data_IF_652646152686
#
_entry.id   IF_652646152686
#
_cell.length_a   1.000
_cell.length_b   1.000
_cell.length_c   1.000
_cell.angle_alpha   90.00
_cell.angle_beta   90.00
_cell.angle_gamma   90.00
#
_symmetry.space_group_name_H-M   'P 1'
#
loop_
_entity.id
_entity.type
_entity.pdbx_description
1 polymer ?
#
# COMPACT_ATOMS: atom_id res chain seq x y z
N UNK A 1 -37.36 18.27 11.32
CA UNK A 1 -36.65 17.29 10.67
C UNK A 1 -36.48 16.52 12.64
N UNK A 2 -36.76 14.89 12.50
CA UNK A 2 -36.07 14.34 13.00
C UNK A 2 -34.54 13.99 13.28
N UNK A 3 -34.08 14.98 14.36
CA UNK A 3 -32.70 14.65 14.14
C UNK A 3 -32.18 13.49 14.85
N UNK A 4 -31.75 12.49 13.51
CA UNK A 4 -31.03 11.10 13.59
C UNK A 4 -29.60 10.94 14.22
N UNK A 5 -29.23 10.16 15.12
CA UNK A 5 -28.06 10.03 15.67
C UNK A 5 -26.84 9.95 14.63
N UNK A 6 -26.08 10.56 14.24
CA UNK A 6 -24.87 10.66 14.06
C UNK A 6 -23.71 10.47 14.78
N UNK A 7 -22.81 9.52 14.30
CA UNK A 7 -21.62 9.88 15.12
C UNK A 7 -20.45 11.42 15.09
N UNK A 8 -20.13 11.56 15.99
CA UNK A 8 -19.91 12.87 16.19
C UNK A 8 -18.62 13.49 15.07
N UNK A 9 -17.92 12.45 14.83
CA UNK A 9 -16.58 12.50 14.18
C UNK A 9 -16.82 12.64 12.77
N UNK A 10 -18.32 12.37 12.43
CA UNK A 10 -19.04 12.71 10.93
C UNK A 10 -19.64 13.88 10.78
N UNK A 11 -20.02 14.29 11.58
CA UNK A 11 -20.58 15.31 11.33
C UNK A 11 -19.92 16.63 10.55
N UNK A 12 -19.32 16.71 10.98
CA UNK A 12 -18.63 18.11 9.76
C UNK A 12 -17.65 17.25 9.07
N UNK A 13 -17.58 16.10 8.25
CA UNK A 13 -16.94 15.25 7.09
C UNK A 13 -17.68 15.68 6.31
N UNK A 14 -17.06 16.02 5.29
CA UNK A 14 -17.40 16.26 3.53
C UNK A 14 -17.62 14.73 2.82
N UNK A 15 -18.19 14.97 2.01
CA UNK A 15 -17.99 13.87 0.98
C UNK A 15 -16.59 14.24 0.28
N UNK A 16 -15.56 12.50 0.14
CA UNK A 16 -14.93 12.76 -0.67
C UNK A 16 -14.91 12.55 -2.06
N UNK A 17 -14.58 14.08 -3.35
CA UNK A 17 -15.15 13.70 -4.02
C UNK A 17 -13.64 13.45 -4.33
N UNK A 18 -13.59 13.11 -6.24
CA UNK A 18 -12.65 12.91 -6.71
C UNK A 18 -13.11 13.76 -8.11
N UNK A 19 -12.07 15.18 -8.50
CA UNK A 19 -12.45 15.59 -10.28
C UNK A 19 -12.56 14.18 -10.96
N UNK A 20 -13.45 14.53 -12.42
CA UNK A 20 -13.71 13.75 -13.13
C UNK A 20 -13.10 14.33 -14.45
N UNK A 21 -12.19 13.83 -15.18
CA UNK A 21 -11.03 14.42 -15.64
C UNK A 21 -12.02 13.90 -17.00
N UNK A 22 -12.08 14.49 -18.19
CA UNK A 22 -12.58 13.88 -19.26
C UNK A 22 -11.25 14.86 -20.34
N UNK A 23 -10.30 13.91 -20.56
CA UNK A 23 -8.98 14.09 -21.18
C UNK A 23 -8.23 13.02 -21.99
N UNK A 24 -7.26 13.42 -23.50
CA UNK A 24 -6.82 11.99 -23.82
C UNK A 24 -5.56 11.04 -22.83
N UNK A 25 -5.29 12.22 -22.42
CA UNK A 25 -4.18 12.13 -21.53
C UNK A 25 -4.50 11.93 -20.03
N UNK A 26 -4.36 10.90 -18.78
CA UNK A 26 -4.87 10.98 -17.69
C UNK A 26 -3.76 10.86 -16.56
N UNK A 27 -3.39 11.52 -15.47
CA UNK A 27 -2.18 11.66 -14.84
C UNK A 27 -2.59 11.83 -13.35
N UNK A 28 -3.87 11.91 -13.38
CA UNK A 28 -4.04 12.26 -11.71
C UNK A 28 -4.35 11.11 -10.95
N UNK A 29 -4.43 10.13 -11.17
CA UNK A 29 -5.03 8.78 -9.99
C UNK A 29 -3.34 7.77 -10.14
N UNK A 30 -2.37 8.16 -10.48
CA UNK A 30 -1.04 7.03 -10.59
C UNK A 30 -1.47 5.61 -11.68
N UNK A 31 -2.65 5.88 -12.02
CA UNK A 31 -3.00 4.18 -12.39
C UNK A 31 -1.55 3.82 -13.79
N UNK A 32 -1.84 2.82 -14.45
CA UNK A 32 -0.43 2.26 -15.34
C UNK A 32 -1.39 2.31 -16.31
N UNK A 33 -0.64 2.74 -17.44
CA UNK A 33 -0.66 3.40 -19.07
C UNK A 33 -0.42 1.82 -20.05
N UNK A 34 -0.20 0.45 -18.96
CA UNK A 34 -0.32 -0.68 -20.05
C UNK A 34 -1.88 -1.06 -19.22
N UNK A 35 -2.35 -2.12 -20.45
CA UNK A 35 -3.01 -3.09 -20.40
C UNK A 35 -2.66 -4.25 -19.65
N UNK A 36 -3.95 -5.09 -19.11
CA UNK A 36 -2.75 -6.80 -18.91
C UNK A 36 -1.92 -6.84 -20.29
N UNK A 37 -0.89 -7.40 -19.95
CA UNK A 37 -0.02 -8.96 -20.66
C UNK A 37 -1.13 -9.28 -21.46
N UNK A 38 -0.90 -9.30 -22.72
CA UNK A 38 -1.50 -9.88 -23.51
C UNK A 38 -1.78 -11.62 -23.44
N UNK A 39 -0.91 -12.35 -23.05
CA UNK A 39 -0.76 -13.84 -22.70
C UNK A 39 -1.76 -13.97 -21.35
N UNK A 40 -2.26 -13.11 -20.57
CA UNK A 40 -3.15 -12.61 -19.30
C UNK A 40 -4.41 -12.49 -20.05
N UNK A 41 -4.36 -11.50 -21.00
CA UNK A 41 -5.55 -10.89 -21.61
C UNK A 41 -6.44 -12.24 -22.18
N UNK A 42 -6.05 -12.48 -23.08
CA UNK A 42 -6.65 -14.30 -23.32
C UNK A 42 -6.85 -14.94 -22.43
N UNK A 43 -5.72 -15.43 -21.55
CA UNK A 43 -6.20 -16.42 -20.06
C UNK A 43 -7.82 -15.95 -19.64
N UNK A 44 -7.61 -14.70 -19.33
CA UNK A 44 -8.82 -14.01 -18.72
C UNK A 44 -10.15 -14.40 -19.50
N UNK A 45 -10.17 -13.38 -20.18
CA UNK A 45 -11.23 -13.95 -21.58
C UNK A 45 -12.25 -15.58 -21.79
N UNK A 46 -10.72 -16.36 -21.70
CA UNK A 46 -11.59 -17.91 -21.78
C UNK A 46 -12.22 -18.15 -20.73
N UNK A 47 -11.68 -17.56 -19.23
CA UNK A 47 -11.93 -17.70 -18.11
C UNK A 47 -13.28 -17.20 -17.68
N UNK A 48 -13.57 -16.21 -18.22
CA UNK A 48 -14.36 -15.46 -17.73
C UNK A 48 -15.98 -15.40 -18.69
N UNK A 49 -15.62 -16.07 -19.49
CA UNK A 49 -16.94 -16.68 -20.19
C UNK A 49 -17.46 -17.94 -19.38
N UNK A 50 -16.86 -19.04 -18.97
CA UNK A 50 -17.07 -19.95 -17.98
C UNK A 50 -16.99 -19.50 -16.56
N UNK A 51 -17.16 -18.44 -16.42
CA UNK A 51 -16.64 -18.25 -14.45
C UNK A 51 -17.57 -18.27 -13.68
N UNK A 52 -17.97 -19.14 -12.68
CA UNK A 52 -19.09 -19.35 -11.69
C UNK A 52 -19.54 -18.63 -10.97
N UNK A 53 -19.69 -17.49 -11.79
CA UNK A 53 -20.10 -15.81 -10.68
C UNK A 53 -21.69 -16.52 -10.11
N UNK A 54 -22.21 -17.34 -9.64
CA UNK A 54 -23.32 -17.58 -9.10
C UNK A 54 -22.86 -18.17 -7.69
N UNK A 55 -21.47 -18.65 -7.62
CA UNK A 55 -20.61 -18.90 -6.48
C UNK A 55 -20.06 -18.14 -5.54
N UNK A 56 -20.22 -18.31 -4.20
CA UNK A 56 -19.42 -17.81 -3.61
C UNK A 56 -17.69 -17.29 -3.69
N UNK A 57 -16.85 -16.48 -3.68
CA UNK A 57 -15.39 -17.15 -3.10
C UNK A 57 -14.99 -17.38 -1.95
N UNK A 58 -14.07 -18.30 -2.14
CA UNK A 58 -13.16 -18.74 -0.67
C UNK A 58 -13.46 -18.01 0.59
N UNK A 59 -13.68 -17.79 1.64
CA UNK A 59 -14.31 -17.31 2.83
C UNK A 59 -13.07 -16.15 3.37
N UNK A 60 -12.01 -16.14 2.95
CA UNK A 60 -10.80 -15.90 3.65
C UNK A 60 -9.56 -15.35 2.25
N UNK A 61 -10.12 -15.74 1.07
CA UNK A 61 -9.31 -15.77 -0.22
C UNK A 61 -7.91 -16.37 -0.01
N UNK A 62 -8.24 -17.96 0.74
CA UNK A 62 -7.35 -18.91 0.46
C UNK A 62 -6.25 -19.33 -0.25
N UNK A 63 -6.56 -19.02 -1.60
CA UNK A 63 -6.32 -19.64 -2.80
C UNK A 63 -4.68 -18.33 -2.70
N UNK A 64 -5.71 -17.21 -2.88
CA UNK A 64 -4.54 -15.84 -2.95
C UNK A 64 -3.37 -16.21 -1.55
N UNK A 65 -3.94 -15.88 -0.53
CA UNK A 65 -3.09 -16.12 0.73
C UNK A 65 -2.25 -17.14 0.72
N UNK A 66 -2.57 -18.12 0.04
CA UNK A 66 -1.21 -19.43 0.24
C UNK A 66 -0.11 -18.78 -0.66
N UNK A 67 -0.31 -18.42 -1.92
CA UNK A 67 0.44 -18.42 -3.09
C UNK A 67 1.31 -16.76 -2.54
N UNK A 68 0.73 -15.97 -2.22
CA UNK A 68 1.73 -14.93 -1.46
C UNK A 68 2.86 -15.40 -0.08
N UNK A 69 1.64 -16.01 1.02
CA UNK A 69 2.34 -16.55 1.90
C UNK A 69 3.58 -17.20 1.65
N UNK A 70 3.71 -18.49 0.54
CA UNK A 70 4.40 -19.37 -0.12
C UNK A 70 5.84 -18.72 -0.42
N UNK A 71 5.70 -17.39 -1.12
CA UNK A 71 6.57 -16.34 -1.75
C UNK A 71 7.24 -15.91 -0.63
N UNK A 72 6.72 -15.36 0.30
CA UNK A 72 7.37 -14.47 1.73
C UNK A 72 7.52 -15.86 2.76
N UNK A 73 7.25 -16.60 2.71
CA UNK A 73 8.24 -17.82 3.52
C UNK A 73 7.34 -17.42 4.82
N UNK A 74 5.99 -17.59 4.68
CA UNK A 74 5.14 -17.05 6.16
C UNK A 74 4.21 -17.80 6.06
N UNK A 75 3.22 -18.12 7.41
CA UNK A 75 2.26 -18.39 7.69
C UNK A 75 0.86 -17.71 6.39
N UNK A 76 0.30 -18.82 5.82
CA UNK A 76 -0.62 -17.91 5.42
C UNK A 76 -1.75 -17.16 5.55
N UNK A 77 -2.28 -17.72 7.04
CA UNK A 77 -2.70 -16.67 8.33
C UNK A 77 -1.93 -14.91 8.41
N UNK A 78 -0.68 -14.86 8.13
CA UNK A 78 -0.30 -13.77 8.06
C UNK A 78 -0.47 -12.78 6.67
N UNK A 79 -1.42 -13.52 6.07
CA UNK A 79 -1.86 -12.31 4.85
C UNK A 79 -3.10 -12.75 5.12
N UNK A 80 -3.31 -10.80 4.43
CA UNK A 80 -5.13 -10.63 4.30
C UNK A 80 -5.37 -9.95 2.82
N UNK A 81 -6.31 -10.10 2.08
CA UNK A 81 -6.20 -9.82 0.89
C UNK A 81 -7.77 -8.71 1.49
N UNK A 82 -7.71 -7.83 0.33
CA UNK A 82 -9.26 -7.13 0.40
C UNK A 82 -9.21 -6.06 -0.90
N UNK A 83 -10.29 -5.34 -0.63
CA UNK A 83 -10.68 -4.35 -1.64
C UNK A 83 -9.56 -3.03 -2.02
N UNK A 84 -8.31 -3.30 -2.80
CA UNK A 84 -7.30 -2.64 -2.29
C UNK A 84 -6.46 -2.68 -0.98
N UNK A 85 -5.78 -1.51 -1.05
CA UNK A 85 -4.96 -2.09 0.14
C UNK A 85 -5.07 -0.50 1.09
N UNK A 86 -6.19 0.13 0.25
CA UNK A 86 -6.98 1.39 0.80
C UNK A 86 -8.07 0.83 1.96
N UNK A 87 -8.26 -0.56 1.59
CA UNK A 87 -9.87 -1.09 2.53
C UNK A 87 -8.84 -2.00 3.80
N UNK A 88 -7.82 -2.11 3.75
CA UNK A 88 -7.00 -2.34 4.72
C UNK A 88 -6.56 -1.36 5.92
N UNK A 89 -5.98 -0.17 5.04
CA UNK A 89 -5.56 0.83 5.81
C UNK A 89 -6.91 1.18 6.32
N UNK A 90 -8.02 1.69 6.15
CA UNK A 90 -9.01 1.94 6.79
C UNK A 90 -9.65 0.99 7.26
N UNK A 91 -9.36 -0.34 7.26
CA UNK A 91 -9.90 -1.46 8.85
C UNK A 91 -9.01 -1.34 9.79
N UNK A 92 -7.40 -0.82 9.52
CA UNK A 92 -6.47 -0.86 10.45
C UNK A 92 -6.75 0.43 11.55
N UNK A 93 -7.15 1.42 10.55
CA UNK A 93 -7.42 2.46 11.87
C UNK A 93 -8.55 2.37 12.41
N UNK A 94 -9.38 1.38 12.12
CA UNK A 94 -10.75 1.17 12.76
C UNK A 94 -9.96 -0.05 14.20
N UNK A 95 -9.81 -1.09 13.68
CA UNK A 95 -8.78 -1.71 14.54
C UNK A 95 -8.37 -1.54 16.05
N UNK A 96 -7.23 -0.45 15.27
CA UNK A 96 -6.16 -0.26 16.03
C UNK A 96 -6.84 1.33 16.53
N UNK A 97 -7.46 1.73 16.42
CA UNK A 97 -7.60 3.37 16.90
C UNK A 97 -8.84 2.85 17.41
N UNK A 98 -9.76 4.52 17.07
CA UNK A 98 -11.26 4.41 18.20
C UNK A 98 -10.91 6.40 18.71
N UNK A 99 -12.59 6.32 19.31
CA UNK A 99 -12.55 7.58 20.24
C UNK A 99 -11.37 7.70 20.87
N UNK A 100 -10.88 8.80 21.20
CA UNK A 100 -9.68 9.16 22.41
C UNK A 100 -8.56 8.37 22.05
N UNK A 101 -8.23 8.22 20.40
CA UNK A 101 -7.01 7.42 20.27
C UNK A 101 -6.35 8.53 19.66
N UNK A 102 -5.15 8.52 19.37
CA UNK A 102 -4.04 9.56 17.90
C UNK A 102 -3.49 8.58 17.26
N UNK A 103 -3.38 8.39 16.25
CA UNK A 103 -2.86 7.66 14.93
C UNK A 103 -1.86 9.01 14.21
N UNK A 104 -0.68 8.52 14.41
CA UNK A 104 0.36 9.09 13.63
C UNK A 104 0.56 8.98 12.25
N UNK A 105 0.72 9.94 11.07
CA UNK A 105 0.76 10.18 10.03
C UNK A 105 1.71 11.12 9.24
N UNK A 106 2.38 10.63 8.20
CA UNK A 106 3.18 11.39 7.61
C UNK A 106 2.19 12.81 6.40
N UNK A 107 2.97 14.02 7.25
CA UNK A 107 2.74 15.10 6.06
C UNK A 107 3.72 15.86 5.66
N UNK A 108 4.08 16.02 3.54
CA UNK A 108 2.78 16.20 3.61
C UNK A 108 2.37 14.57 2.64
N UNK A 109 1.68 13.66 2.71
CA UNK A 109 1.63 12.94 2.04
C UNK A 109 0.10 12.09 1.78
N UNK A 110 -0.43 11.02 1.45
CA UNK A 110 -1.88 10.35 0.90
C UNK A 110 -2.95 11.08 1.69
N UNK A 111 -3.78 12.02 1.06
CA UNK A 111 -4.83 12.59 1.90
C UNK A 111 -5.83 11.74 2.67
N UNK A 112 -5.95 10.52 1.92
CA UNK A 112 -6.90 9.68 2.40
C UNK A 112 -6.45 8.80 4.07
N UNK A 113 -5.07 9.09 3.97
CA UNK A 113 -5.00 8.69 5.95
C UNK A 113 -5.42 9.58 6.86
N UNK A 114 -5.50 11.26 6.59
CA UNK A 114 -6.41 12.25 7.70
C UNK A 114 -8.03 11.26 7.36
N UNK A 115 -8.53 11.60 6.06
CA UNK A 115 -9.87 10.83 5.99
C UNK A 115 -10.16 9.69 6.68
N UNK A 116 -9.41 8.07 6.90
CA UNK A 116 -9.59 7.12 7.26
C UNK A 116 -9.24 7.16 8.73
N UNK A 117 -8.62 8.27 9.39
CA UNK A 117 -8.06 8.50 11.17
C UNK A 117 -9.58 9.22 11.36
N UNK A 118 -9.95 10.16 10.76
CA UNK A 118 -11.20 10.55 10.48
C UNK A 118 -12.23 10.08 10.88
N UNK A 119 -12.66 9.15 10.07
CA UNK A 119 -13.22 7.96 10.26
C UNK A 119 -13.62 6.92 10.80
N UNK A 120 -12.97 6.78 11.70
CA UNK A 120 -11.96 5.53 13.00
C UNK A 120 -12.78 6.39 14.15
N UNK A 121 -13.03 7.75 14.07
CA UNK A 121 -12.62 8.90 15.14
C UNK A 121 -11.64 9.04 15.82
N UNK A 122 -10.36 8.62 15.59
CA UNK A 122 -9.17 8.91 16.37
C UNK A 122 -8.78 10.56 15.47
N UNK A 123 -7.88 10.72 16.47
CA UNK A 123 -7.25 12.21 16.15
C UNK A 123 -5.98 11.82 15.39
N UNK A 124 -5.93 12.28 14.65
CA UNK A 124 -4.46 13.13 13.58
C UNK A 124 -3.24 13.46 14.40
N UNK A 125 -2.19 12.57 14.45
CA UNK A 125 -1.26 13.87 14.76
C UNK A 125 -0.02 13.04 13.71
N UNK A 126 0.34 14.76 13.51
CA UNK A 126 1.39 14.48 12.00
C UNK A 126 2.65 14.00 12.48
N UNK A 127 3.77 14.07 11.43
CA UNK A 127 4.92 13.89 11.66
C UNK A 127 5.46 14.35 10.51
N UNK A 128 6.22 15.56 9.99
CA UNK A 128 6.84 16.14 9.03
C UNK A 128 7.94 15.12 8.34
N UNK A 129 7.95 15.58 6.93
CA UNK A 129 8.89 15.02 6.08
C UNK A 129 9.49 16.28 5.94
N UNK A 130 11.40 15.75 5.90
CA UNK A 130 11.56 17.27 5.82
C UNK A 130 11.94 17.59 4.86
N UNK A 131 12.33 18.69 4.00
CA UNK A 131 12.58 19.76 3.12
C UNK A 131 12.65 18.33 1.67
N UNK A 132 13.15 17.95 1.64
CA UNK A 132 13.68 17.10 -0.01
C UNK A 132 12.67 15.84 0.06
N UNK A 133 11.59 15.42 1.27
CA UNK A 133 10.46 14.53 1.21
C UNK A 133 10.99 13.46 1.88
N UNK A 134 11.99 13.44 2.39
CA UNK A 134 12.16 12.20 3.43
C UNK A 134 11.76 11.89 4.80
N UNK A 135 11.78 11.41 5.25
CA UNK A 135 11.49 10.47 6.94
C UNK A 135 12.71 10.87 7.84
N UNK A 136 12.49 11.83 8.62
CA UNK A 136 13.27 11.75 9.57
C UNK A 136 13.31 10.30 10.80
N UNK A 137 13.51 9.56 11.08
CA UNK A 137 13.52 8.74 11.99
C UNK A 137 13.64 9.08 13.52
N UNK A 138 14.53 9.73 13.66
CA UNK A 138 14.38 10.35 15.55
C UNK A 138 13.28 11.24 15.18
N UNK A 139 12.92 12.26 14.45
CA UNK A 139 11.55 13.08 14.65
C UNK A 139 9.95 12.12 14.85
N UNK A 140 10.26 10.64 13.86
CA UNK A 140 8.94 10.06 14.02
C UNK A 140 8.84 9.25 15.47
N UNK A 141 10.05 8.63 15.82
CA UNK A 141 10.18 7.72 17.16
C UNK A 141 9.89 9.09 18.26
N UNK A 142 10.58 10.16 18.52
CA UNK A 142 10.33 10.95 19.35
C UNK A 142 8.71 11.60 19.30
N UNK A 143 7.94 11.74 18.21
CA UNK A 143 7.16 12.08 18.42
C UNK A 143 5.85 10.93 19.04
N UNK A 144 5.89 9.83 18.37
CA UNK A 144 5.71 8.42 19.24
C UNK A 144 6.08 8.34 20.46
N UNK A 145 6.96 8.82 21.32
CA UNK A 145 7.31 8.56 22.59
C UNK A 145 6.47 9.66 23.50
N UNK A 146 6.24 10.94 22.96
CA UNK A 146 5.68 11.47 23.56
C UNK A 146 3.91 12.07 23.28
N UNK A 147 3.44 11.31 21.95
CA UNK A 147 2.06 11.52 21.71
C UNK A 147 1.59 10.16 22.31
N UNK A 148 2.18 9.03 21.91
CA UNK A 148 1.90 7.63 22.30
C UNK A 148 1.02 7.07 21.13
N UNK A 149 1.00 7.20 19.99
CA UNK A 149 -0.08 6.51 18.96
C UNK A 149 -0.53 5.26 19.36
N UNK A 150 -1.78 5.14 18.77
CA UNK A 150 -2.16 3.64 19.23
C UNK A 150 -1.76 2.95 17.75
N UNK A 151 -1.69 4.08 16.49
CA UNK A 151 -1.41 3.63 15.63
C UNK A 151 -0.11 4.50 15.03
N UNK A 152 0.96 3.72 13.86
CA UNK A 152 1.66 4.80 13.40
C UNK A 152 1.32 4.05 11.90
N UNK A 153 1.46 5.21 10.77
CA UNK A 153 1.49 4.80 9.58
C UNK A 153 2.64 5.68 8.79
N UNK A 154 3.50 4.87 8.00
CA UNK A 154 4.70 5.19 7.11
C UNK A 154 4.08 4.85 5.82
N UNK A 155 4.16 5.81 4.54
CA UNK A 155 4.16 5.68 3.10
C UNK A 155 5.70 5.64 2.34
N UNK A 156 5.76 4.31 2.01
CA UNK A 156 7.14 3.79 1.65
C UNK A 156 7.49 3.61 0.06
N UNK A 157 7.19 3.64 -0.57
CA UNK A 157 7.65 5.41 -1.28
C UNK A 157 6.43 6.17 -0.87
N UNK A 158 6.68 7.32 -0.77
CA UNK A 158 5.75 8.40 -0.29
C UNK A 158 5.21 9.01 -1.31
N UNK A 159 3.45 9.06 -1.04
CA UNK A 159 2.74 9.56 -2.17
C UNK A 159 1.95 11.09 -1.20
N UNK A 160 2.44 12.36 -1.62
CA UNK A 160 3.00 12.59 -3.57
C UNK A 160 4.57 13.21 -3.25
N UNK A 161 4.76 13.18 -2.70
CA UNK A 161 6.97 13.11 -3.10
C UNK A 161 7.58 11.69 -3.55
N UNK A 162 7.20 10.91 -4.01
CA UNK A 162 7.74 9.89 -4.81
C UNK A 162 9.47 9.01 -3.43
N UNK A 163 9.23 9.97 -2.59
CA UNK A 163 10.56 9.59 -2.01
C UNK A 163 10.83 7.68 -1.65
N UNK A 164 11.88 7.33 -1.67
CA UNK A 164 12.20 5.84 -1.11
C UNK A 164 12.93 6.16 0.23
N UNK A 165 12.60 5.68 1.01
CA UNK A 165 13.59 5.48 2.59
C UNK A 165 14.03 4.32 2.78
N UNK A 166 14.97 3.65 3.19
CA UNK A 166 16.09 2.91 3.33
C UNK A 166 15.16 1.97 4.05
N UNK A 167 15.43 0.97 3.84
CA UNK A 167 15.17 -0.48 4.82
C UNK A 167 15.65 -0.15 6.39
N UNK A 168 17.10 0.41 6.55
CA UNK A 168 17.66 0.97 7.55
C UNK A 168 16.94 2.17 8.51
N UNK A 169 16.36 3.28 7.59
CA UNK A 169 15.54 3.87 8.57
C UNK A 169 14.40 3.25 8.55
N UNK A 170 13.37 2.07 8.11
CA UNK A 170 12.28 1.83 8.47
C UNK A 170 12.49 1.27 9.71
N UNK A 171 13.68 -0.12 9.48
CA UNK A 171 13.89 -0.69 10.77
C UNK A 171 14.13 0.16 11.96
N UNK A 172 14.74 0.72 12.17
CA UNK A 172 15.16 1.87 13.16
C UNK A 172 13.62 2.37 13.49
N UNK A 173 12.80 2.97 13.31
CA UNK A 173 11.39 3.27 13.30
C UNK A 173 10.69 1.83 14.09
N UNK A 174 10.42 1.04 13.42
CA UNK A 174 9.51 -0.72 13.72
C UNK A 174 9.94 -0.79 15.32
N UNK A 175 11.60 -0.66 15.20
CA UNK A 175 11.97 -1.26 16.24
C UNK A 175 12.22 -0.27 17.50
N UNK A 176 11.68 1.10 17.26
CA UNK A 176 11.81 1.64 18.50
C UNK A 176 10.56 1.70 19.04
N UNK A 177 9.67 1.75 18.15
CA UNK A 177 8.36 1.99 18.54
C UNK A 177 7.56 0.67 19.11
N UNK A 178 6.46 1.14 19.90
CA UNK A 178 5.48 0.25 20.59
C UNK A 178 4.03 0.04 19.98
N UNK A 179 3.74 1.13 19.39
CA UNK A 179 2.41 1.06 18.58
C UNK A 179 2.74 -0.05 17.21
N UNK A 180 1.39 -0.34 16.85
CA UNK A 180 1.48 -1.06 15.04
C UNK A 180 2.02 0.44 14.72
N UNK A 181 2.78 -0.36 13.20
CA UNK A 181 2.87 0.27 12.02
C UNK A 181 2.55 -0.03 10.95
N UNK A 182 1.48 0.68 10.49
CA UNK A 182 1.53 -0.11 8.71
C UNK A 182 2.46 0.35 8.04
N UNK A 183 2.82 0.14 6.88
CA UNK A 183 3.88 0.62 5.86
C UNK A 183 3.13 0.22 4.81
N UNK A 184 2.60 1.72 4.30
CA UNK A 184 1.76 0.72 2.79
C UNK A 184 2.96 1.58 1.65
N UNK A 185 3.53 0.31 1.09
CA UNK A 185 4.25 -0.05 -0.03
C UNK A 185 3.52 -0.41 -1.59
N UNK A 186 2.54 0.77 -1.34
CA UNK A 186 1.89 0.81 -2.44
C UNK A 186 2.61 1.01 -3.76
N UNK A 187 3.68 1.85 -3.95
CA UNK A 187 4.68 1.85 -4.87
C UNK A 187 5.93 1.14 -5.13
N UNK A 188 6.17 0.02 -3.75
CA UNK A 188 7.39 -0.52 -3.88
C UNK A 188 8.12 -1.14 -4.74
N UNK A 189 7.09 -1.85 -6.11
CA UNK A 189 7.65 -1.97 -6.39
C UNK A 189 8.21 -1.37 -8.46
N UNK A 190 8.02 -0.12 -7.54
CA UNK A 190 9.17 1.18 -8.95
C UNK A 190 10.33 1.79 -7.76
N UNK A 191 10.37 1.01 -6.64
CA UNK A 191 11.63 1.65 -5.80
C UNK A 191 12.86 1.68 -6.57
N UNK A 192 13.90 2.74 -6.89
CA UNK A 192 15.06 2.56 -7.32
C UNK A 192 16.03 1.75 -6.11
N UNK A 193 17.13 1.53 -6.81
CA UNK A 193 18.38 1.19 -5.60
C UNK A 193 17.84 0.49 -4.54
N UNK A 194 16.82 -0.28 -4.84
CA UNK A 194 16.12 -1.34 -3.88
C UNK A 194 17.53 -2.30 -2.98
N UNK A 195 17.51 -1.96 -2.03
CA UNK A 195 18.47 -2.96 -1.17
C UNK A 195 18.28 -4.54 -0.73
N UNK A 196 19.04 -5.31 -1.11
CA UNK A 196 18.71 -6.17 -0.81
C UNK A 196 19.28 -6.85 0.51
N UNK A 197 18.30 -7.16 1.62
CA UNK A 197 18.34 -7.77 2.55
C UNK A 197 19.95 -8.47 3.05
N UNK A 198 20.81 -8.33 4.34
CA UNK A 198 21.76 -8.61 4.91
C UNK A 198 21.62 -9.98 4.94
N UNK A 199 22.38 -11.35 4.43
CA UNK A 199 22.19 -12.39 4.87
C UNK A 199 21.04 -13.17 3.95
N UNK A 200 19.89 -12.78 3.14
CA UNK A 200 18.82 -13.25 3.15
C UNK A 200 19.21 -14.43 1.87
N UNK A 201 19.05 -15.38 2.46
CA UNK A 201 18.68 -16.97 2.23
C UNK A 201 17.69 -17.29 0.81
N UNK A 202 16.79 -16.90 0.55
CA UNK A 202 15.80 -16.59 0.20
C UNK A 202 16.31 -17.02 -2.02
N UNK A 203 15.58 -17.74 -1.99
CA UNK A 203 15.77 -17.80 -4.13
C UNK A 203 15.93 -16.38 -4.59
N UNK A 204 16.35 -15.86 -5.56
CA UNK A 204 16.94 -15.04 -6.41
C UNK A 204 15.25 -14.77 -6.74
N UNK A 205 14.38 -15.45 -7.38
CA UNK A 205 12.82 -14.29 -7.67
C UNK A 205 11.99 -14.56 -6.62
N UNK A 206 12.31 -14.87 -5.19
CA UNK A 206 11.64 -14.57 -4.36
C UNK A 206 12.18 -12.86 -3.96
N UNK A 207 13.83 -12.76 -3.90
CA UNK A 207 14.29 -11.68 -3.48
C UNK A 207 13.46 -10.55 -4.35
N UNK A 208 13.05 -10.40 -5.04
CA UNK A 208 12.45 -9.00 -5.62
C UNK A 208 11.37 -8.75 -5.27
N UNK A 209 10.69 -9.35 -4.66
CA UNK A 209 9.21 -8.98 -3.77
C UNK A 209 9.82 -8.01 -2.32
N UNK A 210 10.68 -8.42 -1.75
CA UNK A 210 11.48 -8.05 -0.88
C UNK A 210 12.63 -7.39 -0.80
N UNK A 211 13.34 -7.03 -1.99
CA UNK A 211 14.34 -5.87 -1.59
C UNK A 211 13.77 -4.34 -1.57
N UNK A 212 14.24 -4.06 -0.66
CA UNK A 212 13.55 -2.70 -0.34
C UNK A 212 12.98 -2.73 0.73
N UNK A 213 12.03 -3.80 0.37
CA UNK A 213 11.06 -3.71 1.27
C UNK A 213 10.63 -4.24 2.80
N UNK A 214 10.17 -3.41 3.49
CA UNK A 214 9.64 -4.02 5.18
C UNK A 214 9.41 -5.58 4.70
N UNK A 215 8.97 -6.63 4.26
CA UNK A 215 9.09 -7.51 3.87
C UNK A 215 9.80 -8.45 4.11
N UNK A 216 11.13 -7.90 4.19
CA UNK A 216 11.97 -9.02 4.44
C UNK A 216 12.09 -8.68 5.93
N UNK A 217 11.66 -7.82 6.22
CA UNK A 217 12.01 -7.83 7.99
C UNK A 217 10.50 -8.86 8.70
N UNK A 218 9.63 -9.62 8.08
CA UNK A 218 9.07 -10.89 8.68
C UNK A 218 9.57 -11.44 9.61
N UNK A 219 8.85 -11.60 10.71
CA UNK A 219 9.83 -12.79 11.39
C UNK A 219 10.70 -12.32 12.38
N UNK A 220 11.37 -11.07 12.26
CA UNK A 220 11.96 -10.22 13.14
C UNK A 220 11.22 -9.18 14.01
N UNK A 221 10.56 -8.71 13.79
CA UNK A 221 9.29 -8.04 14.08
C UNK A 221 8.49 -8.30 14.16
N UNK A 222 7.42 -7.74 15.33
CA UNK A 222 5.83 -8.50 15.12
C UNK A 222 4.63 -7.06 15.45
N UNK A 223 5.27 -5.88 15.90
CA UNK A 223 4.99 -4.87 15.62
C UNK A 223 4.54 -4.07 14.27
N UNK A 224 4.47 -4.55 12.92
CA UNK A 224 4.00 -3.93 11.55
C UNK A 224 3.10 -4.63 10.42
N UNK A 225 2.99 -4.24 9.97
CA UNK A 225 2.05 -4.51 8.75
C UNK A 225 2.33 -3.93 7.70
N UNK A 226 2.78 -4.77 6.71
CA UNK A 226 3.26 -3.95 4.89
C UNK A 226 2.36 -3.97 4.10
N UNK A 227 1.75 -2.67 3.41
CA UNK A 227 0.31 -3.39 2.59
C UNK A 227 1.07 -3.25 1.22
N UNK A 228 0.21 -4.43 0.54
CA UNK A 228 0.48 -4.03 -1.14
C UNK A 228 -0.74 -3.75 -2.06
N UNK A 229 -0.34 -3.80 -3.00
CA UNK A 229 -1.95 -2.88 -3.96
C UNK A 229 -1.26 -3.69 -5.27
N UNK A 230 -2.14 -4.51 -6.07
CA UNK A 230 -2.31 -4.94 -7.86
C UNK A 230 -2.84 -3.27 -8.43
N UNK A 231 -2.95 -2.40 -7.95
CA UNK A 231 -3.85 -0.88 -8.79
C UNK A 231 -2.31 -0.58 -9.64
N UNK A 232 -1.22 -0.61 -9.03
CA UNK A 232 -0.36 0.41 -9.37
C UNK A 232 0.36 -0.29 -10.44
N UNK A 233 1.69 -0.88 -10.28
CA UNK A 233 2.93 -1.90 -10.60
C UNK A 233 2.03 -3.15 -11.92
N UNK A 234 1.06 -3.15 -11.33
CA UNK A 234 0.30 -4.44 -11.90
C UNK A 234 -1.06 -4.20 -12.66
N UNK A 235 -1.36 -2.81 -12.74
CA UNK A 235 -2.16 -2.40 -13.32
C UNK A 235 -3.49 -2.62 -13.35
N UNK A 236 -4.14 -3.48 -12.52
CA UNK A 236 -5.03 -3.74 -12.23
C UNK A 236 -5.88 -3.15 -10.91
N UNK A 237 -5.60 -1.08 -11.01
CA UNK A 237 -6.85 -0.23 -10.68
C UNK A 237 -8.33 -0.96 -10.54
N UNK A 238 -8.93 -0.93 -11.57
CA UNK A 238 -10.06 -1.36 -11.22
C UNK A 238 -10.66 -2.52 -11.29
N UNK A 239 -9.90 -3.37 -10.56
CA UNK A 239 -10.35 -4.88 -10.14
C UNK A 239 -10.43 -5.01 -8.59
N UNK A 240 -10.00 -3.38 -7.71
CA UNK A 240 -9.76 -3.47 -6.54
C UNK A 240 -9.38 -4.43 -5.50
N UNK A 241 -7.76 -4.41 -6.27
CA UNK A 241 -7.08 -5.92 -5.19
C UNK A 241 -5.87 -5.55 -4.28
N UNK A 242 -5.88 -5.72 -3.02
CA UNK A 242 -4.36 -5.37 -2.24
C UNK A 242 -4.24 -6.43 -1.32
N UNK A 243 -3.28 -6.36 -0.43
CA UNK A 243 -3.05 -7.64 0.31
C UNK A 243 -2.05 -6.83 1.38
N UNK A 244 -2.19 -7.69 2.59
CA UNK A 244 -1.12 -7.18 4.36
C UNK A 244 -0.86 -8.18 4.37
N UNK A 245 0.35 -8.00 4.81
CA UNK A 245 1.53 -9.03 5.42
C UNK A 245 1.83 -8.76 6.69
N UNK A 246 1.92 -9.56 7.39
CA UNK A 246 2.06 -9.17 9.35
C UNK A 246 2.29 -10.17 9.80
N UNK A 247 2.87 -10.08 11.67
CA UNK A 247 2.60 -10.32 12.10
C UNK A 247 1.21 -11.47 12.06
N UNK A 248 1.41 -12.69 12.62
CA UNK A 248 -0.26 -13.64 13.08
C UNK A 248 -1.03 -12.95 13.89
N UNK A 249 -0.70 -11.91 15.45
CA UNK A 249 -1.13 -11.49 16.27
C UNK A 249 -1.80 -10.26 15.25
N UNK A 250 -1.73 -9.55 14.92
CA UNK A 250 -1.66 -8.39 14.11
C UNK A 250 -2.49 -8.34 13.19
N UNK A 251 -2.29 -9.43 12.60
CA UNK A 251 -3.65 -9.92 11.01
C UNK A 251 -4.71 -10.86 11.33
N UNK A 252 -4.55 -11.65 12.66
CA UNK A 252 -5.68 -12.02 13.45
C UNK A 252 -6.55 -10.83 13.52
N UNK A 253 -6.53 -9.59 14.52
CA UNK A 253 -6.46 -8.83 14.80
C UNK A 253 -7.82 -7.74 13.47
N UNK A 254 -6.74 -7.68 12.33
CA UNK A 254 -7.48 -7.01 11.15
C UNK A 254 -8.19 -7.90 10.57
N UNK A 255 -7.87 -9.08 10.34
CA UNK A 255 -9.21 -10.06 10.27
C UNK A 255 -10.30 -9.31 10.93
N UNK A 256 -10.23 -9.50 11.97
CA UNK A 256 -11.81 -9.43 12.53
C UNK A 256 -13.07 -8.32 11.80
N UNK A 257 -12.00 -7.27 11.41
CA UNK A 257 -12.90 -6.10 11.08
C UNK A 257 -13.06 -6.77 8.85
N UNK A 258 -12.51 -7.61 8.63
CA UNK A 258 -12.80 -8.19 7.11
C UNK A 258 -13.80 -9.27 7.33
N UNK A 259 -15.18 -9.28 6.85
CA UNK A 259 -16.20 -9.35 6.47
C UNK A 259 -15.90 -10.97 5.53
N UNK A 260 -16.57 -11.93 5.85
CA UNK A 260 -16.58 -13.16 4.87
C UNK A 260 -17.02 -12.90 3.47
N UNK A 261 -16.20 -13.78 2.32
CA UNK A 261 -16.58 -13.41 0.92
C UNK A 261 -16.44 -11.71 0.49
N UNK A 262 -15.71 -10.87 0.92
CA UNK A 262 -15.24 -9.82 1.57
C UNK A 262 -14.63 -8.79 -0.21
N UNK A 263 -14.02 -10.09 -0.78
CA UNK A 263 -13.25 -9.27 -2.50
C UNK A 263 -14.17 -10.64 -3.22
N UNK A 264 -14.49 -10.38 -4.18
CA UNK A 264 -15.36 -11.07 -5.66
C UNK A 264 -14.18 -12.04 -5.59
N UNK A 265 -15.22 -13.24 -6.25
CA UNK A 265 -14.22 -14.08 -7.07
C UNK A 265 -13.64 -14.02 -7.78
N UNK A 266 -13.70 -13.26 -8.99
CA UNK A 266 -13.31 -12.47 -10.29
C UNK A 266 -11.86 -12.00 -9.85
N UNK A 267 -12.21 -11.41 -8.69
CA UNK A 267 -10.89 -10.16 -8.82
C UNK A 267 -10.02 -11.27 -7.86
N UNK A 268 -10.48 -12.06 -7.24
CA UNK A 268 -9.52 -13.02 -6.34
C UNK A 268 -8.53 -13.89 -7.62
N UNK A 269 -9.61 -14.47 -8.42
CA UNK A 269 -9.05 -14.98 -9.71
C UNK A 269 -8.02 -14.81 -10.49
N UNK A 270 -8.11 -13.56 -11.12
CA UNK A 270 -7.50 -12.34 -11.55
C UNK A 270 -6.34 -11.61 -10.95
N UNK A 271 -6.34 -11.37 -9.54
CA UNK A 271 -4.64 -11.36 -9.06
C UNK A 271 -4.07 -12.20 -8.21
N UNK A 272 -4.65 -13.84 -7.93
CA UNK A 272 -3.69 -14.60 -8.06
C UNK A 272 -2.95 -15.16 -9.68
N UNK A 273 -3.77 -15.27 -10.84
CA UNK A 273 -3.19 -15.26 -12.21
C UNK A 273 -2.05 -14.13 -12.27
N UNK A 274 -2.50 -12.93 -12.06
CA UNK A 274 -1.10 -11.35 -12.14
C UNK A 274 -0.18 -11.68 -11.09
N UNK A 275 -0.09 -12.20 -9.41
CA UNK A 275 0.95 -12.54 -8.93
C UNK A 275 1.60 -13.70 -9.41
N UNK A 276 0.64 -14.56 -9.96
CA UNK A 276 2.15 -16.04 -10.32
C UNK A 276 2.60 -15.69 -11.11
N UNK A 277 1.94 -14.79 -12.05
CA UNK A 277 3.02 -14.03 -12.88
C UNK A 277 3.19 -12.86 -13.25
N UNK A 278 4.02 -12.38 -12.08
CA UNK A 278 4.42 -11.34 -11.74
C UNK A 278 5.94 -10.98 -12.65
N UNK A 279 6.30 -11.64 -13.07
CA UNK A 279 7.23 -11.51 -13.64
C UNK A 279 7.39 -11.03 -15.47
N UNK A 280 6.70 -11.10 -15.50
CA UNK A 280 6.09 -10.44 -17.12
C UNK A 280 5.96 -8.60 -16.86
N UNK A 281 5.44 -8.39 -15.64
CA UNK A 281 5.37 -6.86 -15.53
C UNK A 281 7.00 -6.43 -15.53
N UNK A 282 7.89 -6.55 -14.91
CA UNK A 282 9.18 -6.24 -15.17
C UNK A 282 9.72 -5.18 -15.92
N UNK A 283 9.43 -5.88 -17.60
CA UNK A 283 9.72 -4.57 -18.43
C UNK A 283 9.23 -3.04 -18.26
N UNK A 284 7.87 -3.39 -18.07
CA UNK A 284 7.07 -2.61 -17.96
C UNK A 284 7.33 -1.43 -16.60
N UNK A 285 7.55 -1.90 -15.68
CA UNK A 285 8.06 -0.93 -14.20
C UNK A 285 9.85 -0.56 -15.16
N UNK A 286 10.67 -1.32 -15.37
CA UNK A 286 11.36 -0.83 -15.72
C UNK A 286 11.33 0.09 -17.16
N UNK A 287 10.74 0.30 -18.01
CA UNK A 287 9.91 1.00 -18.60
C UNK A 287 9.71 2.42 -17.79
N UNK A 288 9.02 2.44 -17.22
CA UNK A 288 8.24 3.62 -16.19
C UNK A 288 8.74 3.82 -15.55
N UNK A 289 10.34 3.41 -15.06
CA UNK A 289 11.40 4.06 -14.03
C UNK A 289 12.14 4.88 -14.80
N UNK A 290 12.75 4.33 -16.57
CA UNK A 290 13.75 4.78 -17.12
C UNK A 290 12.60 6.23 -17.71
N UNK A 291 11.36 6.37 -18.11
CA UNK A 291 10.80 7.11 -18.49
C UNK A 291 10.73 8.62 -17.54
N UNK A 292 9.78 7.71 -16.37
CA UNK A 292 9.93 8.71 -15.44
C UNK A 292 11.71 9.61 -15.02
N UNK A 293 12.75 9.08 -15.03
CA UNK A 293 13.97 9.24 -15.02
C UNK A 293 14.20 10.52 -15.96
N UNK A 294 13.88 10.30 -17.16
CA UNK A 294 13.96 11.01 -18.64
C UNK A 294 13.03 12.33 -18.25
N UNK A 295 11.89 12.27 -17.61
CA UNK A 295 10.66 12.82 -17.30
C UNK A 295 11.65 14.70 -16.55
N UNK A 296 12.33 13.65 -15.18
CA UNK A 296 12.62 14.57 -14.28
C UNK A 296 13.93 14.98 -14.62
N UNK A 297 14.38 14.81 -15.76
CA UNK A 297 16.04 15.37 -15.62
C UNK A 297 15.56 16.63 -17.43
N UNK A 298 14.08 16.47 -17.52
CA UNK A 298 13.60 17.45 -18.63
C UNK A 298 13.23 18.67 -17.64
N UNK A 299 12.13 17.97 -16.50
CA UNK A 299 11.79 19.28 -16.05
C UNK A 299 12.72 20.36 -15.27
N UNK A 300 13.87 19.65 -14.77
CA UNK A 300 15.31 19.98 -13.96
C UNK A 300 15.57 21.14 -15.29
N UNK A 301 15.94 20.86 -16.32
CA UNK A 301 16.49 21.90 -17.67
C UNK A 301 15.28 22.80 -17.79
N UNK A 302 14.11 22.50 -17.24
CA UNK A 302 13.13 23.81 -17.80
C UNK A 302 12.97 24.97 -16.50
N UNK A 303 13.76 24.50 -15.18
CA UNK A 303 14.43 25.45 -14.06
C UNK A 303 13.29 24.74 -12.99
N UNK A 304 12.56 23.61 -12.86
CA UNK A 304 11.86 23.14 -12.02
C UNK A 304 12.90 22.61 -10.70
N UNK A 305 12.00 22.28 -9.55
CA UNK A 305 12.74 21.72 -8.80
C UNK A 305 12.18 20.52 -8.76
N UNK A 306 12.30 19.36 -9.21
CA UNK A 306 12.17 18.36 -8.67
C UNK A 306 12.72 17.30 -8.08
N UNK A 307 11.32 16.49 -6.90
CA UNK A 307 11.58 15.64 -6.08
C UNK A 307 12.39 14.67 -6.33
N UNK A 308 13.18 13.84 -5.62
CA UNK A 308 13.76 12.66 -5.99
C UNK A 308 12.71 11.38 -6.12
N UNK A 309 12.46 10.85 -6.58
CA UNK A 309 11.15 9.33 -7.19
C UNK A 309 11.58 8.40 -7.21
N UNK A 310 10.92 7.16 -6.41
CA UNK A 310 10.71 6.06 -6.58
C UNK A 310 9.31 5.51 -6.96
N UNK A 311 8.87 6.21 -7.26
CA UNK A 311 7.12 5.72 -7.64
C UNK A 311 7.41 5.98 -9.29
N UNK A 312 5.63 5.66 -9.71
CA UNK A 312 5.59 6.16 -11.16
C UNK A 312 4.67 7.69 -11.67
N UNK A 313 4.98 8.46 -10.71
CA UNK A 313 4.81 10.02 -10.34
C UNK A 313 6.18 10.35 -10.16
N UNK A 314 6.43 12.07 -10.44
CA UNK A 314 7.28 13.20 -9.93
C UNK A 314 6.11 14.36 -9.58
N UNK A 315 6.59 14.72 -8.62
CA UNK A 315 6.57 15.74 -7.59
C UNK A 315 7.46 16.72 -8.08
N UNK A 316 6.89 18.07 -8.61
CA UNK A 316 7.09 19.33 -9.55
C UNK A 316 6.94 20.67 -8.31
N UNK A 317 8.06 21.42 -7.84
CA UNK A 317 7.77 23.17 -6.79
C UNK A 317 8.64 23.78 -8.29
#
# INVERSE_FOLDING_TARGET
MKDFFVRECLKNQNDYTVATVNADIILNANESNYPLPEELAEKMSKIAANFPFHRYPPVKAENLCEVIAEDLDVDPECIRISNGSSDLLEKACYVFGGEGSKIAIPYPSFAMYGEYVGLSGSEPCYYSLNNEGFIDADTVIELCLQEKPSLLIICNPNNPTGNYNSLAVIEKIISSVECPVILDEAYMEFADGKEMPPNDMRPLHKLWLVAGSALSLLGRYSNFIVLRTFSKAYGLAGLRCGYGAGSLFLMRHLGKAILPYHVNAFTLYMAKMVYENKELYKGRIKTIDEERDKLAAYCRKMGFYVYPSSANFLLLK
#
